data_IF_979618053447
#
_entry.id   IF_979618053447
#
_cell.length_a   1.000
_cell.length_b   1.000
_cell.length_c   1.000
_cell.angle_alpha   90.00
_cell.angle_beta   90.00
_cell.angle_gamma   90.00
#
_symmetry.space_group_name_H-M   'P 1'
#
loop_
_entity.id
_entity.type
_entity.pdbx_description
1 polymer ?
#
# COMPACT_ATOMS: atom_id res chain seq x y z
N UNK A 1 -45.23 -29.33 -71.61
CA UNK A 1 -45.42 -30.50 -71.72
C UNK A 1 -44.84 -31.00 -70.13
N UNK A 2 -46.07 -31.82 -69.75
CA UNK A 2 -46.18 -32.98 -69.27
C UNK A 2 -45.84 -33.21 -67.47
N UNK A 3 -46.35 -32.84 -66.59
CA UNK A 3 -46.86 -34.06 -65.98
C UNK A 3 -46.18 -34.29 -64.61
N UNK A 4 -46.74 -34.37 -63.52
CA UNK A 4 -47.86 -34.67 -62.46
C UNK A 4 -47.08 -35.78 -61.58
N UNK A 5 -47.35 -35.84 -60.60
CA UNK A 5 -47.85 -36.55 -59.81
C UNK A 5 -47.58 -36.43 -58.40
N UNK A 6 -47.55 -35.57 -57.24
CA UNK A 6 -48.94 -35.75 -55.89
C UNK A 6 -49.04 -37.22 -55.78
N UNK A 7 -48.49 -38.16 -54.69
CA UNK A 7 -49.07 -39.08 -53.66
C UNK A 7 -49.22 -38.53 -52.45
N UNK A 8 -49.91 -38.64 -51.88
CA UNK A 8 -50.80 -38.42 -50.62
C UNK A 8 -50.51 -40.13 -49.61
N UNK A 9 -50.34 -39.86 -48.46
CA UNK A 9 -50.86 -41.23 -47.17
C UNK A 9 -49.74 -42.13 -46.94
N UNK A 10 -49.73 -41.93 -45.32
CA UNK A 10 -50.94 -42.06 -44.15
C UNK A 10 -50.07 -42.11 -42.93
N UNK A 11 -51.13 -41.35 -41.85
CA UNK A 11 -50.48 -41.62 -40.81
C UNK A 11 -50.44 -42.96 -39.88
N UNK A 12 -49.27 -42.85 -38.86
CA UNK A 12 -49.38 -43.82 -37.83
C UNK A 12 -49.07 -43.34 -36.31
N UNK A 13 -49.64 -43.13 -35.45
CA UNK A 13 -49.50 -42.51 -34.23
C UNK A 13 -49.26 -43.71 -33.58
N UNK A 14 -47.53 -43.77 -32.87
CA UNK A 14 -46.83 -44.19 -31.81
C UNK A 14 -46.87 -43.13 -30.99
N UNK A 15 -47.66 -43.07 -29.63
CA UNK A 15 -47.91 -42.92 -28.55
C UNK A 15 -46.66 -43.57 -27.55
N UNK A 16 -45.29 -42.97 -27.78
CA UNK A 16 -44.17 -43.62 -26.46
C UNK A 16 -44.08 -42.28 -25.63
N UNK A 17 -44.68 -42.90 -24.37
CA UNK A 17 -44.30 -42.00 -23.48
C UNK A 17 -42.63 -41.84 -22.86
N UNK A 18 -42.04 -40.63 -23.12
CA UNK A 18 -41.07 -40.74 -22.76
C UNK A 18 -40.74 -39.72 -21.17
N UNK A 19 -40.06 -40.20 -20.50
CA UNK A 19 -39.92 -39.46 -18.79
C UNK A 19 -39.15 -39.10 -19.17
N UNK A 20 -39.26 -37.94 -19.55
CA UNK A 20 -37.91 -36.73 -19.69
C UNK A 20 -37.52 -36.48 -17.56
N UNK A 21 -36.51 -37.31 -17.80
CA UNK A 21 -35.67 -36.81 -16.53
C UNK A 21 -35.06 -35.65 -16.55
N UNK A 22 -35.59 -34.68 -15.69
CA UNK A 22 -35.26 -33.31 -15.29
C UNK A 22 -34.22 -32.89 -14.93
N UNK A 23 -32.69 -33.08 -16.35
CA UNK A 23 -31.45 -32.72 -15.56
C UNK A 23 -31.67 -31.20 -15.03
N UNK A 24 -31.88 -31.35 -14.11
CA UNK A 24 -31.30 -30.12 -13.08
C UNK A 24 -29.87 -29.64 -13.57
N UNK A 25 -29.83 -28.43 -14.67
CA UNK A 25 -28.88 -27.68 -14.80
C UNK A 25 -27.98 -27.13 -13.59
N UNK A 26 -27.27 -27.71 -13.22
CA UNK A 26 -26.47 -27.02 -12.12
C UNK A 26 -26.17 -25.95 -13.10
N UNK A 27 -26.58 -24.44 -12.54
CA UNK A 27 -26.10 -22.88 -13.01
C UNK A 27 -24.79 -23.15 -12.23
N UNK A 28 -24.00 -23.75 -12.81
CA UNK A 28 -22.45 -22.97 -12.25
C UNK A 28 -22.91 -21.71 -12.19
N UNK A 29 -22.85 -21.03 -10.60
CA UNK A 29 -22.77 -19.80 -10.90
C UNK A 29 -21.56 -19.57 -10.92
N UNK A 30 -21.16 -18.39 -12.11
CA UNK A 30 -20.08 -18.02 -12.45
C UNK A 30 -19.52 -17.13 -11.20
N UNK A 31 -18.28 -17.54 -10.37
CA UNK A 31 -18.01 -16.75 -9.66
C UNK A 31 -18.10 -15.17 -10.33
N UNK A 32 -18.62 -14.27 -10.02
CA UNK A 32 -17.94 -12.83 -10.41
C UNK A 32 -16.77 -12.14 -9.94
N UNK A 33 -16.08 -11.56 -11.20
CA UNK A 33 -14.77 -11.87 -11.06
C UNK A 33 -14.75 -10.57 -10.07
N UNK A 34 -14.28 -10.58 -8.95
CA UNK A 34 -14.24 -9.93 -7.93
C UNK A 34 -13.13 -8.67 -8.43
N UNK A 35 -13.49 -7.66 -7.99
CA UNK A 35 -12.75 -6.26 -8.29
C UNK A 35 -11.86 -6.44 -7.23
N UNK A 36 -10.47 -6.11 -7.66
CA UNK A 36 -9.31 -5.95 -7.34
C UNK A 36 -9.26 -4.33 -6.54
N UNK A 37 -8.72 -4.15 -5.76
CA UNK A 37 -8.05 -3.15 -4.62
C UNK A 37 -6.76 -3.03 -4.86
N UNK A 38 -6.02 -2.15 -5.68
CA UNK A 38 -4.70 -2.05 -5.94
C UNK A 38 -3.89 -0.45 -5.37
N UNK A 39 -3.21 -1.25 -3.93
CA UNK A 39 -2.76 -0.16 -2.64
C UNK A 39 -1.47 -0.22 -3.17
N UNK A 40 -0.86 1.34 -3.48
CA UNK A 40 0.13 1.47 -3.21
C UNK A 40 1.11 1.71 -1.51
N UNK A 41 2.05 1.42 -1.59
CA UNK A 41 2.94 1.58 -0.54
C UNK A 41 4.53 1.74 -0.82
N UNK A 42 5.75 1.84 -0.04
CA UNK A 42 6.92 1.85 -0.64
C UNK A 42 7.77 0.32 0.59
N UNK A 43 6.67 -0.33 1.21
CA UNK A 43 7.04 -1.46 1.96
C UNK A 43 8.97 -1.22 2.35
N UNK A 44 9.20 -0.47 3.24
CA UNK A 44 10.06 -0.52 3.98
C UNK A 44 10.45 0.69 5.06
N UNK A 45 9.25 0.88 5.12
CA UNK A 45 8.36 1.77 6.45
C UNK A 45 7.85 0.88 7.48
N UNK A 46 8.87 -0.24 8.79
CA UNK A 46 8.35 -0.18 9.50
C UNK A 46 7.79 0.75 10.79
N UNK A 47 6.95 -0.33 11.95
CA UNK A 47 5.80 -0.82 11.51
C UNK A 47 4.96 -0.51 11.15
N UNK A 48 4.54 0.37 9.81
CA UNK A 48 3.66 0.59 9.16
C UNK A 48 3.38 -0.25 8.15
N UNK A 49 4.18 -0.48 7.13
CA UNK A 49 4.71 -1.32 5.97
C UNK A 49 6.10 -1.59 5.81
N UNK A 50 6.50 -3.05 5.96
CA UNK A 50 8.13 -3.43 5.19
C UNK A 50 7.72 -4.66 4.48
N UNK A 51 8.99 -4.97 4.02
CA UNK A 51 8.75 -6.27 3.19
C UNK A 51 9.55 -7.35 3.75
N UNK A 52 8.97 -8.60 3.72
CA UNK A 52 9.46 -9.95 4.17
C UNK A 52 9.39 -10.79 2.96
N UNK A 53 10.20 -11.96 4.12
CA UNK A 53 10.36 -13.27 2.76
C UNK A 53 9.51 -14.02 2.70
N UNK A 54 8.31 -14.53 3.58
CA UNK A 54 7.74 -15.02 3.36
C UNK A 54 5.91 -14.78 3.97
N UNK A 55 4.93 -15.42 4.19
CA UNK A 55 3.70 -14.82 4.14
C UNK A 55 3.09 -15.01 5.48
N UNK A 56 3.94 -15.20 6.55
CA UNK A 56 3.78 -15.57 8.10
C UNK A 56 3.39 -14.62 8.57
N UNK A 57 2.35 -13.95 9.58
CA UNK A 57 1.37 -13.10 10.36
C UNK A 57 0.38 -13.03 9.17
N UNK A 58 0.30 -13.10 8.34
CA UNK A 58 -1.04 -12.85 7.12
C UNK A 58 -0.40 -11.58 6.41
N UNK A 59 0.67 -11.78 6.03
CA UNK A 59 1.79 -10.86 5.21
C UNK A 59 0.66 -10.98 3.77
N UNK A 60 1.30 -10.00 2.45
CA UNK A 60 0.30 -10.02 1.18
C UNK A 60 1.44 -10.23 0.66
N UNK A 61 1.63 -11.08 -0.53
CA UNK A 61 2.39 -10.70 -1.87
C UNK A 61 2.65 -9.70 -2.10
N UNK A 62 3.73 -8.72 -2.80
CA UNK A 62 3.56 -7.86 -3.35
C UNK A 62 3.49 -8.37 -4.68
N UNK A 63 3.30 -7.20 -5.72
CA UNK A 63 2.68 -7.79 -6.91
C UNK A 63 3.87 -7.75 -7.54
N UNK A 64 4.05 -8.58 -8.59
CA UNK A 64 5.48 -8.58 -9.34
C UNK A 64 6.79 -9.07 -8.76
N UNK A 65 6.51 -10.04 -7.35
CA UNK A 65 7.42 -10.31 -6.80
C UNK A 65 7.21 -11.47 -5.51
N UNK A 66 8.27 -12.00 -5.57
CA UNK A 66 8.53 -13.24 -4.60
C UNK A 66 8.10 -13.09 -2.84
N UNK A 67 8.60 -11.50 -2.78
CA UNK A 67 8.65 -10.92 -1.30
C UNK A 67 6.91 -10.38 -0.78
N UNK A 68 6.91 -10.49 0.30
CA UNK A 68 5.23 -10.52 1.15
C UNK A 68 5.90 -8.87 1.89
N UNK A 69 4.94 -8.16 1.59
CA UNK A 69 4.24 -6.81 2.54
C UNK A 69 3.48 -7.18 3.96
N UNK A 70 3.80 -6.48 4.87
CA UNK A 70 3.40 -6.91 6.25
C UNK A 70 3.58 -5.31 6.92
N UNK A 71 2.62 -5.48 8.10
CA UNK A 71 2.29 -4.09 8.74
C UNK A 71 0.96 -3.16 8.93
N UNK A 72 0.72 -2.27 9.92
CA UNK A 72 0.20 -2.00 10.39
C UNK A 72 -1.29 -1.26 8.78
N UNK A 73 -0.49 -0.57 7.56
CA UNK A 73 -0.53 -0.07 6.51
C UNK A 73 -1.56 -1.94 5.70
N UNK A 74 -0.65 -2.52 5.86
CA UNK A 74 -0.93 -3.65 5.15
C UNK A 74 -2.29 -4.28 5.66
N UNK A 75 -2.28 -4.46 6.83
CA UNK A 75 -3.45 -4.78 7.82
C UNK A 75 -4.86 -4.11 7.32
N UNK A 76 -4.89 -2.90 7.68
CA UNK A 76 -5.50 -1.70 7.03
C UNK A 76 -6.15 -1.86 5.44
N UNK A 77 -5.24 -2.06 4.85
CA UNK A 77 -5.62 -2.48 3.26
C UNK A 77 -6.43 -3.91 3.21
N UNK A 78 -5.68 -5.03 4.17
CA UNK A 78 -6.59 -5.85 4.14
C UNK A 78 -8.21 -6.19 4.21
N UNK A 79 -8.35 -5.08 5.60
CA UNK A 79 -9.22 -5.03 6.15
C UNK A 79 -10.51 -4.14 5.21
N UNK A 80 -9.81 -3.07 4.32
CA UNK A 80 -10.53 -2.47 3.61
C UNK A 80 -11.08 -2.98 2.43
N UNK A 81 -10.06 -3.71 2.01
CA UNK A 81 -10.86 -5.01 0.48
C UNK A 81 -11.63 -6.06 1.27
N UNK A 82 -11.63 -6.52 2.23
CA UNK A 82 -12.71 -7.67 2.55
C UNK A 82 -13.83 -6.98 3.25
N UNK A 83 -14.10 -5.59 3.53
CA UNK A 83 -15.48 -5.10 3.94
C UNK A 83 -15.95 -4.78 2.38
N UNK A 84 -15.05 -4.55 1.28
CA UNK A 84 -15.53 -4.03 0.08
C UNK A 84 -15.80 -5.64 -0.67
N UNK A 85 -15.78 -6.39 -0.48
CA UNK A 85 -15.24 -7.64 -0.99
C UNK A 85 -13.97 -7.87 -2.27
N UNK A 86 -13.24 -6.86 -2.46
CA UNK A 86 -12.30 -6.97 -3.31
C UNK A 86 -11.46 -7.97 -3.02
N UNK A 87 -9.97 -8.40 -3.62
CA UNK A 87 -9.42 -9.11 -3.59
C UNK A 87 -8.13 -8.01 -3.54
N UNK A 88 -7.15 -7.87 -2.87
CA UNK A 88 -6.24 -7.01 -2.78
C UNK A 88 -4.66 -7.18 -3.13
N UNK A 89 -4.72 -5.80 -4.14
CA UNK A 89 -3.04 -6.30 -4.73
C UNK A 89 -2.77 -4.90 -3.82
N UNK A 90 -1.08 -5.38 -3.62
CA UNK A 90 -0.19 -4.33 -2.90
C UNK A 90 0.73 -3.90 -3.87
N UNK A 91 0.94 -2.96 -4.22
CA UNK A 91 2.02 -2.35 -5.24
C UNK A 91 2.97 -1.63 -4.53
N UNK A 92 4.33 -2.26 -4.86
CA UNK A 92 5.28 -1.58 -3.92
C UNK A 92 5.92 -0.43 -5.23
N UNK A 93 6.00 1.02 -4.99
CA UNK A 93 6.88 2.34 -5.30
C UNK A 93 7.58 2.78 -4.48
N UNK A 94 8.67 3.84 -4.79
CA UNK A 94 9.08 4.79 -4.58
C UNK A 94 8.58 5.45 -3.78
N UNK A 95 8.73 6.33 -2.69
CA UNK A 95 7.78 7.34 -2.15
C UNK A 95 7.45 7.93 -2.75
N UNK A 96 8.34 8.98 -3.69
CA UNK A 96 7.50 9.95 -4.86
C UNK A 96 7.12 10.04 -5.80
N UNK A 97 7.02 8.20 -5.93
CA UNK A 97 6.00 7.92 -6.61
C UNK A 97 4.49 7.67 -6.72
N UNK A 98 4.59 7.79 -5.23
CA UNK A 98 2.71 7.13 -4.44
C UNK A 98 1.62 8.13 -5.16
N UNK A 99 1.93 9.64 -4.58
CA UNK A 99 0.90 10.68 -5.33
C UNK A 99 0.85 10.47 -6.63
N UNK A 100 2.12 10.12 -7.87
CA UNK A 100 1.72 10.06 -9.03
C UNK A 100 0.74 9.20 -9.79
N UNK A 101 0.94 7.50 -9.02
CA UNK A 101 0.67 6.29 -9.37
C UNK A 101 -1.10 6.76 -8.64
N UNK A 102 -1.70 7.19 -7.51
CA UNK A 102 -2.79 7.34 -7.07
C UNK A 102 -3.76 8.39 -8.98
N UNK A 103 -2.67 9.58 -8.98
CA UNK A 103 -2.72 10.58 -9.94
C UNK A 103 -3.54 10.10 -11.30
N UNK A 104 -2.46 9.00 -11.95
CA UNK A 104 -2.25 8.22 -13.11
C UNK A 104 -3.87 7.08 -13.33
N UNK A 105 -3.97 6.96 -12.28
CA UNK A 105 -4.96 5.56 -12.19
C UNK A 105 -4.02 4.42 -12.01
N UNK A 106 -3.15 4.42 -11.95
CA UNK A 106 -1.64 2.74 -11.80
C UNK A 106 -2.33 2.19 -10.68
N UNK A 107 -2.98 3.03 -9.26
CA UNK A 107 -3.41 2.24 -8.12
C UNK A 107 -4.61 2.58 -7.99
N UNK A 108 -5.26 2.09 -7.48
CA UNK A 108 -6.63 2.90 -6.67
C UNK A 108 -6.53 4.03 -5.34
N UNK A 109 -5.55 3.45 -4.42
CA UNK A 109 -5.11 4.05 -3.59
C UNK A 109 -3.73 4.49 -2.76
N UNK A 110 -3.49 5.31 -2.28
CA UNK A 110 -2.12 4.92 -0.85
C UNK A 110 -2.45 4.50 0.68
N UNK A 111 -1.88 3.63 1.01
CA UNK A 111 -1.90 3.45 2.07
C UNK A 111 -0.38 3.02 2.83
N UNK A 112 0.19 4.42 3.17
CA UNK A 112 1.83 4.55 3.43
C UNK A 112 1.61 5.23 4.94
N UNK A 113 1.47 5.60 5.76
CA UNK A 113 1.54 6.00 6.57
C UNK A 113 1.60 7.43 6.05
N UNK A 114 1.44 8.56 5.19
CA UNK A 114 1.35 9.21 4.90
C UNK A 114 0.77 10.42 5.31
N UNK A 115 1.49 11.26 5.70
CA UNK A 115 1.01 13.10 6.02
C UNK A 115 -0.04 13.57 5.29
N UNK A 116 -1.56 13.91 5.86
CA UNK A 116 -2.39 15.39 5.21
C UNK A 116 -1.40 16.44 5.44
N UNK A 117 -0.97 17.07 4.58
CA UNK A 117 -0.74 18.51 4.45
C UNK A 117 -1.50 18.67 3.26
N UNK A 118 -1.52 20.63 3.31
CA UNK A 118 -2.06 21.16 2.40
C UNK A 118 -1.37 21.14 0.74
N UNK A 119 -0.76 21.24 0.81
CA UNK A 119 -0.05 20.71 -0.55
C UNK A 119 -0.37 19.50 -1.18
N UNK A 120 -0.16 18.24 -0.13
CA UNK A 120 -0.53 17.34 -0.91
C UNK A 120 -1.85 17.10 -1.49
N UNK A 121 -3.10 18.05 -0.40
CA UNK A 121 -4.22 18.08 -1.15
C UNK A 121 -5.12 18.65 -2.07
N UNK A 122 -3.88 19.54 -2.20
CA UNK A 122 -4.08 19.56 -3.84
C UNK A 122 -3.33 19.10 -5.07
N UNK A 123 -3.42 18.01 -4.68
CA UNK A 123 -3.23 16.89 -5.64
C UNK A 123 -3.70 15.92 -5.64
N UNK A 124 -4.45 15.14 -4.06
CA UNK A 124 -5.32 14.25 -4.03
C UNK A 124 -5.75 14.22 -2.76
N UNK A 125 -7.14 13.55 -2.92
CA UNK A 125 -7.74 13.73 -1.71
C UNK A 125 -7.62 12.39 -0.67
N UNK A 126 -7.65 12.76 0.69
CA UNK A 126 -7.42 12.25 2.05
C UNK A 126 -8.36 11.35 2.57
N UNK A 127 -8.40 10.66 3.09
CA UNK A 127 -9.56 9.95 4.04
C UNK A 127 -9.27 10.87 5.21
N UNK A 128 -10.13 10.57 6.09
CA UNK A 128 -10.12 10.61 7.94
C UNK A 128 -8.83 9.78 8.03
N UNK A 129 -8.02 10.28 9.02
CA UNK A 129 -6.81 9.90 9.19
C UNK A 129 -6.91 8.74 10.53
N UNK A 130 -5.96 7.88 9.86
CA UNK A 130 -6.36 6.08 10.28
C UNK A 130 -5.86 5.79 11.47
N UNK A 131 -4.70 7.04 11.82
CA UNK A 131 -3.46 6.91 12.77
C UNK A 131 -3.05 8.07 12.94
N UNK A 132 -2.66 8.21 14.18
CA UNK A 132 -1.74 9.73 14.80
C UNK A 132 -0.49 9.62 15.38
N UNK A 133 0.28 10.10 15.15
CA UNK A 133 2.08 9.79 15.55
C UNK A 133 2.63 11.13 16.19
N UNK A 134 3.06 10.99 17.01
CA UNK A 134 4.46 12.22 17.25
C UNK A 134 5.84 11.95 16.50
N UNK A 135 5.97 13.31 16.00
CA UNK A 135 7.44 13.57 15.22
C UNK A 135 8.29 13.45 16.48
N UNK A 136 8.93 12.88 16.37
CA UNK A 136 10.61 12.87 17.37
C UNK A 136 12.08 13.04 16.13
N UNK A 137 12.95 13.33 17.04
CA UNK A 137 14.21 13.10 16.98
C UNK A 137 14.60 12.18 17.29
N UNK A 138 15.30 11.23 16.49
CA UNK A 138 16.62 9.78 16.82
C UNK A 138 17.83 9.90 16.68
N UNK A 139 18.37 10.52 17.60
CA UNK A 139 19.75 10.03 18.02
C UNK A 139 20.76 8.79 18.45
N UNK A 140 21.86 8.70 18.21
CA UNK A 140 22.32 7.40 18.25
C UNK A 140 22.80 7.34 20.07
N UNK A 141 22.82 6.00 20.35
CA UNK A 141 22.11 5.82 22.36
C UNK A 141 24.16 6.07 22.72
N UNK A 142 25.07 6.07 21.66
CA UNK A 142 26.53 6.24 22.30
C UNK A 142 26.96 7.55 21.17
N UNK A 143 26.17 8.52 20.68
CA UNK A 143 26.62 9.67 20.00
C UNK A 143 26.77 10.71 21.15
N UNK A 144 27.27 11.87 20.68
CA UNK A 144 27.03 13.50 21.21
C UNK A 144 25.91 14.17 21.48
N UNK A 145 24.97 13.63 20.98
CA UNK A 145 23.24 13.97 21.27
C UNK A 145 22.71 13.15 21.80
N UNK A 146 23.22 11.91 22.64
CA UNK A 146 22.47 11.20 23.25
C UNK A 146 22.02 11.47 24.52
N UNK A 147 22.14 12.66 24.95
CA UNK A 147 21.56 13.06 27.00
C UNK A 147 20.30 14.26 26.60
N UNK A 148 20.13 14.51 24.68
CA UNK A 148 19.78 15.40 24.78
C UNK A 148 18.08 15.31 24.78
N UNK A 149 17.94 16.29 25.63
CA UNK A 149 16.30 16.37 26.16
C UNK A 149 15.20 17.46 25.49
N UNK A 150 16.09 18.35 24.43
CA UNK A 150 14.97 19.51 24.35
C UNK A 150 15.96 19.45 22.58
N UNK A 151 14.84 20.31 21.83
CA UNK A 151 15.79 20.65 20.59
C UNK A 151 16.48 21.38 20.77
N UNK A 152 16.98 22.41 21.70
CA UNK A 152 18.06 23.53 21.76
C UNK A 152 19.45 22.58 22.03
N UNK A 153 19.23 21.52 22.81
CA UNK A 153 20.34 20.47 22.49
C UNK A 153 20.87 20.02 21.34
N UNK A 154 20.34 19.70 20.52
CA UNK A 154 20.03 19.47 19.23
C UNK A 154 21.03 20.48 18.31
N UNK A 155 21.32 21.86 18.29
CA UNK A 155 21.98 22.87 17.71
C UNK A 155 23.10 22.12 16.99
N UNK A 156 23.66 22.57 16.30
CA UNK A 156 25.16 22.04 15.51
C UNK A 156 25.03 21.01 14.93
N UNK A 157 24.28 20.17 15.23
CA UNK A 157 24.40 18.64 14.91
C UNK A 157 24.20 18.78 13.40
N UNK A 158 24.74 17.54 12.76
CA UNK A 158 24.66 17.60 11.42
C UNK A 158 23.35 16.31 11.08
N UNK A 159 22.31 16.74 10.27
CA UNK A 159 21.00 15.71 10.13
C UNK A 159 20.52 15.77 8.96
N UNK A 160 19.47 14.80 9.27
CA UNK A 160 18.78 14.61 7.77
C UNK A 160 17.56 13.94 7.93
N UNK A 161 16.60 13.49 7.10
CA UNK A 161 15.68 12.80 6.97
C UNK A 161 14.83 12.11 5.88
N UNK A 162 14.21 12.16 5.42
CA UNK A 162 13.39 11.05 4.28
C UNK A 162 12.51 12.36 3.58
N UNK A 163 13.00 12.26 2.28
CA UNK A 163 12.74 13.88 1.35
C UNK A 163 11.26 13.90 1.23
N UNK A 164 10.92 15.05 0.90
CA UNK A 164 8.99 14.65 0.72
C UNK A 164 8.52 14.64 1.72
N UNK A 165 9.17 14.87 3.08
CA UNK A 165 8.13 14.40 4.16
C UNK A 165 8.24 15.50 5.06
N UNK A 166 7.28 15.73 6.24
CA UNK A 166 6.86 16.55 6.90
C UNK A 166 8.12 16.86 8.24
N UNK A 167 8.54 15.47 8.51
CA UNK A 167 9.44 15.58 8.64
C UNK A 167 10.93 16.38 8.72
N UNK A 168 10.93 16.00 7.01
CA UNK A 168 12.41 16.97 6.15
C UNK A 168 12.07 18.38 6.12
N UNK A 169 10.63 18.41 5.23
CA UNK A 169 10.62 20.33 5.01
C UNK A 169 9.67 20.90 6.49
N UNK A 170 9.24 20.31 7.41
CA UNK A 170 8.79 21.29 7.93
C UNK A 170 9.41 21.12 9.72
N UNK A 171 9.98 19.53 9.94
CA UNK A 171 10.07 19.53 11.74
C UNK A 171 12.13 19.92 11.49
N UNK A 172 12.85 19.99 10.82
CA UNK A 172 14.42 19.95 11.19
C UNK A 172 14.56 21.07 10.92
N UNK A 173 13.74 21.88 9.58
CA UNK A 173 13.59 23.19 10.10
C UNK A 173 13.50 24.69 11.39
N UNK A 174 12.91 23.94 12.06
CA UNK A 174 12.73 24.29 13.58
C UNK A 174 14.02 24.14 14.15
N UNK A 175 14.61 22.93 14.17
CA UNK A 175 15.97 23.48 15.07
C UNK A 175 16.98 24.16 14.34
N UNK A 176 17.44 25.00 14.98
CA UNK A 176 18.68 26.34 14.81
C UNK A 176 19.65 25.77 14.26
N UNK A 177 20.65 26.42 13.77
CA UNK A 177 22.17 26.16 13.37
C UNK A 177 22.88 24.74 13.26
N UNK A 178 21.83 23.75 12.62
CA UNK A 178 21.98 22.53 12.48
C UNK A 178 22.43 22.65 10.83
N UNK A 179 23.43 21.20 10.20
CA UNK A 179 23.96 21.37 9.55
C UNK A 179 23.09 20.36 8.33
N UNK A 180 22.03 20.90 7.99
CA UNK A 180 21.35 19.70 7.42
C UNK A 180 21.94 19.55 5.71
N UNK A 181 21.75 18.29 5.55
CA UNK A 181 22.31 17.25 4.65
C UNK A 181 21.24 17.21 3.29
N UNK A 182 21.53 16.77 2.48
CA UNK A 182 20.29 16.37 1.29
C UNK A 182 19.78 14.62 1.81
N UNK A 183 18.19 15.27 1.98
CA UNK A 183 17.65 14.37 2.19
C UNK A 183 17.64 12.95 1.87
N UNK A 184 17.35 12.06 2.26
CA UNK A 184 17.83 10.50 2.26
C UNK A 184 16.28 10.19 0.76
N UNK A 185 16.59 9.29 0.28
CA UNK A 185 15.59 8.59 -0.72
C UNK A 185 14.37 7.57 -0.39
N UNK A 186 14.86 7.24 1.00
CA UNK A 186 13.76 6.32 2.03
C UNK A 186 14.01 6.31 3.28
N UNK A 187 13.42 5.64 4.05
CA UNK A 187 12.96 5.55 5.36
C UNK A 187 14.52 4.51 5.90
N UNK A 188 14.47 3.31 5.02
CA UNK A 188 15.88 2.75 5.45
C UNK A 188 17.17 3.35 5.49
N UNK A 189 17.00 4.09 4.58
CA UNK A 189 17.91 5.04 3.55
C UNK A 189 18.61 6.26 4.89
N UNK A 190 17.52 6.79 5.69
CA UNK A 190 17.81 7.69 6.23
C UNK A 190 18.14 7.24 8.04
N UNK A 191 17.81 5.94 8.27
CA UNK A 191 18.16 5.02 9.14
C UNK A 191 19.66 4.60 9.25
N UNK A 192 20.21 4.45 8.21
CA UNK A 192 21.21 3.67 7.85
C UNK A 192 22.24 5.11 7.86
N UNK A 193 22.18 6.25 7.62
CA UNK A 193 23.07 7.48 7.34
C UNK A 193 23.13 7.75 9.10
N UNK A 194 22.22 7.46 10.23
CA UNK A 194 22.08 7.69 11.45
C UNK A 194 22.79 6.08 12.20
N UNK A 195 23.19 5.37 11.73
CA UNK A 195 23.25 3.96 12.10
C UNK A 195 24.84 4.01 11.58
N UNK A 196 25.41 4.46 10.61
CA UNK A 196 26.75 4.79 10.34
C UNK A 196 27.73 6.21 10.64
N UNK A 197 26.92 7.32 11.12
CA UNK A 197 27.42 8.10 11.85
C UNK A 197 27.77 9.27 10.57
N UNK A 198 27.29 9.21 9.64
CA UNK A 198 27.08 10.05 8.46
C UNK A 198 26.12 11.45 8.83
N UNK A 199 25.01 11.13 9.86
CA UNK A 199 24.56 12.17 10.43
C UNK A 199 24.65 11.78 12.00
N UNK A 200 24.54 12.77 12.76
CA UNK A 200 23.93 13.04 14.40
C UNK A 200 22.26 12.68 14.74
N UNK A 201 21.57 13.16 14.06
CA UNK A 201 20.36 12.86 14.42
C UNK A 201 19.72 12.75 12.97
N UNK A 202 18.47 11.79 13.32
CA UNK A 202 17.15 11.90 11.53
C UNK A 202 15.67 12.75 12.78
N UNK A 203 15.07 13.09 12.02
CA UNK A 203 13.65 13.55 12.34
C UNK A 203 12.82 12.03 11.85
N UNK A 204 11.65 11.16 12.30
CA UNK A 204 10.74 10.32 12.09
C UNK A 204 9.73 10.33 13.08
N UNK A 205 8.68 9.86 12.95
CA UNK A 205 7.81 9.34 14.16
C UNK A 205 8.00 8.27 14.87
N UNK A 206 7.40 8.27 16.55
CA UNK A 206 7.89 7.55 17.12
C UNK A 206 7.92 6.09 17.09
N UNK A 207 6.65 5.56 16.35
CA UNK A 207 6.45 4.35 16.27
C UNK A 207 7.66 3.95 15.06
N UNK A 208 8.20 4.26 14.21
CA UNK A 208 8.86 3.83 13.41
C UNK A 208 10.56 4.00 14.10
N UNK A 209 10.68 5.14 15.02
CA UNK A 209 12.15 4.89 16.30
C UNK A 209 12.32 3.94 16.99
N UNK A 210 10.98 2.94 17.55
CA UNK A 210 10.76 2.15 18.31
C UNK A 210 10.84 0.49 17.50
N UNK A 211 10.59 1.12 16.60
CA UNK A 211 10.86 -0.49 15.47
C UNK A 211 12.10 -1.13 15.33
#
# INVERSE_FOLDING_TARGET
MRKSKMWRMLAVAAVAASMTCGVFGVQSVSAADKKTLKVAMECGYAPYNWTQPDDSNGAVQISGSSDYAYGYDVMMAKKIADELGYDLEIVKLDWDSLVPAVQSGQVDCVIAGQSITKERQQMVDFTDPYYYASIITLVKGDGDYKDAASVEDLKGATVTSQQNTIWYDSCLPQIENTNLLAPADSAPAMIMQLQTGAVDYVCTDMPTALA
#
